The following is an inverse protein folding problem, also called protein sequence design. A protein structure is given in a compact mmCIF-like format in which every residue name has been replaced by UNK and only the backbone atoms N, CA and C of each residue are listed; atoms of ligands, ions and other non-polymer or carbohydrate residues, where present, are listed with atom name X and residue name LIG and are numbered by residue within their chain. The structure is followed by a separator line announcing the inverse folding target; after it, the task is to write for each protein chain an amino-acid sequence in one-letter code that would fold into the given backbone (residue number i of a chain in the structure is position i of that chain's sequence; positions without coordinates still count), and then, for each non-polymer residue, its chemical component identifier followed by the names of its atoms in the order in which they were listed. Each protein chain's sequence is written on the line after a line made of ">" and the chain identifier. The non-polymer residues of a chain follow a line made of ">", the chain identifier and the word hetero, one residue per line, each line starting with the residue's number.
data_IF_254965151352
#
_entry.id   IF_254965151352
#
_cell.length_a   1.000
_cell.length_b   1.000
_cell.length_c   1.000
_cell.angle_alpha   90.00
_cell.angle_beta   90.00
_cell.angle_gamma   90.00
#
_symmetry.space_group_name_H-M   'P 1'
#
loop_
_entity.id
_entity.type
_entity.pdbx_description
1 polymer ?
#
# COMPACT_ATOMS: atom_id res chain seq x y z
N UNK A 1 7.35 -10.19 -2.50
CA UNK A 1 7.67 -8.68 -2.38
C UNK A 1 7.25 -7.91 -4.23
N UNK A 2 6.14 -7.11 -3.78
CA UNK A 2 5.55 -6.46 -4.85
C UNK A 2 6.99 -5.31 -5.04
N UNK A 3 7.38 -5.12 -6.35
CA UNK A 3 8.24 -3.95 -6.97
C UNK A 3 8.02 -3.10 -6.35
N UNK A 4 8.45 -2.10 -5.59
CA UNK A 4 8.06 -0.43 -5.36
C UNK A 4 7.66 -0.34 -7.27
N UNK A 5 6.79 0.85 -7.65
CA UNK A 5 6.63 0.93 -8.79
C UNK A 5 7.87 1.78 -9.48
N UNK A 6 8.96 2.67 -8.49
CA UNK A 6 9.73 3.62 -8.97
C UNK A 6 10.47 2.57 -8.93
N UNK A 7 10.98 1.34 -8.20
CA UNK A 7 11.77 0.08 -8.34
C UNK A 7 11.63 -0.40 -10.35
N UNK A 8 10.73 -0.59 -10.39
CA UNK A 8 9.90 -1.30 -11.52
C UNK A 8 10.32 -0.56 -12.63
N UNK A 9 10.27 0.95 -12.67
CA UNK A 9 10.54 1.54 -13.59
C UNK A 9 11.95 1.77 -13.80
N UNK A 10 12.69 2.04 -12.90
CA UNK A 10 14.50 2.25 -13.12
C UNK A 10 14.81 1.32 -13.73
N UNK A 11 14.08 -0.45 -13.20
CA UNK A 11 14.24 -1.67 -13.74
C UNK A 11 13.83 -2.03 -15.61
N UNK A 12 13.19 -1.05 -15.61
CA UNK A 12 12.57 -1.30 -17.15
C UNK A 12 11.21 -2.54 -17.01
N UNK A 13 10.99 -2.73 -15.57
CA UNK A 13 9.93 -3.33 -15.25
C UNK A 13 8.31 -3.30 -15.69
N UNK A 14 8.18 -1.70 -15.74
CA UNK A 14 7.09 -0.73 -15.69
C UNK A 14 7.01 0.12 -16.56
N UNK A 15 6.22 1.06 -17.02
CA UNK A 15 6.53 2.31 -17.72
C UNK A 15 6.02 3.31 -16.25
N UNK A 16 6.47 4.12 -15.90
CA UNK A 16 5.73 5.57 -15.22
C UNK A 16 4.55 5.65 -15.78
N UNK A 17 3.38 6.09 -14.55
CA UNK A 17 2.00 6.15 -15.30
C UNK A 17 1.89 7.44 -15.89
N UNK A 18 0.99 8.05 -16.31
CA UNK A 18 0.85 9.17 -17.56
C UNK A 18 1.28 10.39 -17.07
N UNK A 19 0.62 10.87 -16.04
CA UNK A 19 0.87 11.70 -15.41
C UNK A 19 2.35 12.05 -15.05
N UNK A 20 3.22 11.60 -15.09
CA UNK A 20 5.07 11.55 -15.44
C UNK A 20 5.42 11.89 -16.80
N UNK A 21 4.83 11.73 -17.98
CA UNK A 21 4.77 11.20 -19.26
C UNK A 21 4.85 12.55 -19.96
N UNK A 22 4.21 13.70 -19.41
CA UNK A 22 3.32 15.06 -20.07
C UNK A 22 4.53 15.93 -20.34
N UNK A 23 4.28 16.17 -21.76
CA UNK A 23 5.48 17.39 -22.38
C UNK A 23 5.38 18.72 -21.60
N UNK A 24 6.01 19.35 -21.30
CA UNK A 24 6.43 20.67 -21.00
C UNK A 24 4.81 21.96 -21.52
N UNK A 25 4.71 21.05 -22.95
CA UNK A 25 3.73 22.27 -23.35
C UNK A 25 2.52 21.69 -23.70
N UNK A 26 2.30 20.33 -22.97
CA UNK A 26 1.02 19.38 -23.72
C UNK A 26 0.25 19.52 -22.07
N UNK A 27 -1.05 20.41 -22.11
CA UNK A 27 -2.17 19.98 -21.24
C UNK A 27 -2.76 19.47 -21.25
N UNK A 28 -2.04 17.82 -21.41
CA UNK A 28 -2.89 16.44 -21.38
C UNK A 28 -3.67 16.23 -20.41
N UNK A 29 -4.81 15.20 -20.93
CA UNK A 29 -5.42 14.96 -19.13
C UNK A 29 -4.80 14.60 -18.34
N UNK A 30 -4.62 15.38 -17.37
CA UNK A 30 -4.38 14.59 -15.57
C UNK A 30 -4.80 12.94 -15.60
N UNK A 31 -4.50 12.87 -14.87
CA UNK A 31 -5.11 11.57 -14.77
C UNK A 31 -6.24 12.00 -13.51
N UNK A 32 -7.48 11.80 -13.88
CA UNK A 32 -8.30 12.49 -13.19
C UNK A 32 -8.46 11.39 -11.80
N UNK A 33 -7.60 11.66 -11.01
CA UNK A 33 -7.73 11.02 -9.18
C UNK A 33 -8.40 11.37 -8.33
N UNK A 34 -9.74 12.45 -9.34
CA UNK A 34 -10.92 12.89 -8.44
C UNK A 34 -12.31 12.77 -9.94
N UNK A 35 -11.68 11.50 -10.34
CA UNK A 35 -12.97 11.39 -11.57
C UNK A 35 -14.23 10.20 -10.40
N UNK A 36 -15.34 10.37 -11.61
CA UNK A 36 -16.53 10.21 -10.90
C UNK A 36 -16.98 8.26 -10.69
N UNK A 37 -15.80 7.91 -11.02
CA UNK A 37 -15.65 6.35 -11.19
C UNK A 37 -15.30 5.57 -9.42
N UNK A 38 -15.67 4.30 -9.44
CA UNK A 38 -15.51 3.32 -8.49
C UNK A 38 -13.67 3.51 -8.19
N UNK A 39 -13.05 3.51 -6.78
CA UNK A 39 -12.29 3.54 -6.88
C UNK A 39 -11.20 2.37 -6.48
N UNK A 40 -10.44 2.06 -7.49
CA UNK A 40 -9.93 0.08 -7.32
C UNK A 40 -8.77 0.33 -6.06
N UNK A 41 -7.59 -0.16 -5.09
CA UNK A 41 -6.99 -0.83 -4.87
C UNK A 41 -6.04 -2.06 -4.14
N UNK A 42 -5.52 -2.04 -4.65
CA UNK A 42 -4.60 -3.07 -4.18
C UNK A 42 -3.55 -3.04 -2.71
N UNK A 43 -3.92 -3.62 -1.55
CA UNK A 43 -3.42 -3.58 -0.76
C UNK A 43 -2.46 -4.96 -0.14
N UNK A 44 -0.86 -5.04 -0.59
CA UNK A 44 0.04 -6.10 -0.93
C UNK A 44 0.65 -5.82 0.34
N UNK A 45 0.38 -7.57 1.35
CA UNK A 45 1.42 -7.24 2.45
C UNK A 45 2.72 -8.10 2.21
N UNK A 46 4.01 -7.04 2.07
CA UNK A 46 5.09 -6.92 1.58
C UNK A 46 5.93 -7.46 2.05
N UNK A 47 5.19 -7.57 3.91
CA UNK A 47 6.41 -8.42 4.63
C UNK A 47 5.74 -8.79 5.61
N UNK A 48 6.02 -9.96 6.59
CA UNK A 48 5.31 -10.31 7.72
C UNK A 48 6.30 -10.22 8.95
N UNK A 49 6.33 -9.53 10.01
CA UNK A 49 7.19 -9.64 10.86
C UNK A 49 6.90 -10.34 12.54
N UNK A 50 7.44 -11.10 12.91
CA UNK A 50 7.28 -11.46 14.76
C UNK A 50 7.16 -9.89 14.87
N UNK A 51 6.07 -9.99 15.96
CA UNK A 51 5.81 -8.24 16.87
C UNK A 51 6.77 -8.20 17.54
N UNK A 52 7.67 -9.25 18.29
CA UNK A 52 9.01 -8.43 18.98
C UNK A 52 10.01 -7.82 18.00
N UNK A 53 9.97 -8.14 16.94
CA UNK A 53 11.19 -6.83 16.29
C UNK A 53 10.64 -6.29 15.42
N UNK A 54 9.24 -5.61 15.62
CA UNK A 54 9.05 -4.64 14.84
C UNK A 54 9.04 -3.32 14.94
N UNK A 55 9.96 -3.18 16.05
CA UNK A 55 10.48 -1.84 16.56
C UNK A 55 11.93 -1.39 15.84
N UNK A 56 11.90 -2.58 15.03
CA UNK A 56 13.53 -2.53 14.30
C UNK A 56 13.53 -2.29 13.45
N UNK A 57 12.34 -2.95 12.44
CA UNK A 57 11.42 -2.82 11.54
C UNK A 57 11.80 -1.05 10.65
N UNK A 58 12.70 -1.27 9.61
CA UNK A 58 12.66 0.88 8.93
C UNK A 58 11.77 0.95 8.61
N UNK A 59 10.62 1.72 9.54
CA UNK A 59 9.11 2.86 9.02
C UNK A 59 10.02 3.92 8.08
N UNK A 60 9.10 4.43 7.02
CA UNK A 60 8.96 5.39 6.34
C UNK A 60 7.81 6.17 6.74
N UNK A 61 7.75 7.47 6.71
CA UNK A 61 6.30 8.07 6.41
C UNK A 61 5.82 8.41 5.06
N UNK A 62 4.66 8.73 5.13
CA UNK A 62 4.24 9.07 3.88
C UNK A 62 5.06 10.49 3.08
N UNK A 63 4.84 10.98 4.12
CA UNK A 63 5.48 12.38 3.81
C UNK A 63 6.99 11.92 3.50
N UNK A 64 8.10 11.95 3.67
CA UNK A 64 9.18 11.52 3.50
C UNK A 64 9.49 10.59 2.20
N UNK A 65 8.60 9.44 2.17
CA UNK A 65 9.13 8.79 0.97
C UNK A 65 8.39 9.64 -0.30
N UNK A 66 7.39 10.31 -0.50
CA UNK A 66 6.74 11.68 -1.13
C UNK A 66 7.82 12.37 -1.54
N UNK A 67 8.00 13.01 -0.73
CA UNK A 67 9.21 14.27 -0.64
C UNK A 67 10.66 13.09 -1.65
N UNK A 68 10.90 12.16 -0.84
CA UNK A 68 12.38 11.34 -1.40
C UNK A 68 12.01 10.71 -2.86
N UNK A 69 10.79 10.41 -3.43
CA UNK A 69 10.38 9.95 -4.94
C UNK A 69 10.37 11.07 -5.65
N UNK A 70 9.73 12.33 -5.30
CA UNK A 70 9.80 13.24 -5.68
C UNK A 70 10.23 13.65 -6.02
N UNK A 71 12.06 13.98 -5.28
CA UNK A 71 13.22 14.81 -5.71
C UNK A 71 14.03 13.90 -6.36
N UNK A 72 13.65 12.10 -6.58
CA UNK A 72 14.45 11.16 -7.49
C UNK A 72 13.67 11.40 -8.81
N UNK A 73 12.24 11.40 -8.94
CA UNK A 73 11.82 11.67 -10.16
C UNK A 73 12.36 13.27 -11.07
N UNK A 74 12.38 13.74 -9.88
CA UNK A 74 12.94 15.58 -10.67
C UNK A 74 14.82 15.18 -10.89
N UNK A 75 15.19 14.60 -10.37
CA UNK A 75 16.84 14.96 -10.54
C UNK A 75 16.54 13.04 -12.04
N UNK A 76 16.13 12.60 -11.93
CA UNK A 76 15.85 11.71 -12.91
C UNK A 76 15.98 11.95 -14.39
N UNK A 77 14.92 13.02 -14.45
CA UNK A 77 14.45 14.27 -15.55
C UNK A 77 15.28 14.47 -16.01
N UNK A 78 15.91 15.25 -15.11
CA UNK A 78 16.96 16.49 -15.49
C UNK A 78 18.19 15.65 -16.32
N UNK A 79 18.86 14.33 -15.93
CA UNK A 79 19.51 13.42 -16.13
C UNK A 79 19.85 13.20 -17.72
N UNK A 80 18.15 12.56 -18.21
CA UNK A 80 18.17 11.95 -19.61
C UNK A 80 16.71 12.92 -19.99
N UNK A 81 16.90 14.21 -20.14
CA UNK A 81 16.24 15.20 -21.02
C UNK A 81 15.07 15.04 -20.66
N UNK A 82 14.18 14.30 -19.85
CA UNK A 82 12.51 14.82 -19.50
C UNK A 82 12.46 13.22 -19.25
N UNK A 83 11.15 12.67 -18.57
CA UNK A 83 10.41 11.53 -18.39
C UNK A 83 9.51 11.11 -19.44
N UNK A 84 9.89 11.77 -20.87
CA UNK A 84 8.73 11.29 -21.73
C UNK A 84 8.70 10.01 -22.46
N UNK A 85 7.38 9.79 -22.48
CA UNK A 85 7.64 8.03 -22.78
C UNK A 85 7.32 6.86 -21.73
N UNK A 86 7.53 7.59 -20.16
CA UNK A 86 7.57 7.34 -19.30
C UNK A 86 8.86 6.07 -19.11
N UNK A 87 9.66 5.24 -20.11
CA UNK A 87 10.47 4.26 -19.89
C UNK A 87 11.51 4.82 -20.23
N UNK A 88 12.79 4.01 -19.77
CA UNK A 88 14.10 3.98 -19.83
C UNK A 88 15.00 3.07 -20.97
N UNK A 89 15.28 3.83 -21.94
CA UNK A 89 16.47 2.75 -22.23
C UNK A 89 17.79 2.43 -21.20
N UNK A 90 18.59 1.62 -22.07
CA UNK A 90 19.49 0.89 -21.34
C UNK A 90 20.81 2.28 -20.64
N UNK A 91 21.50 2.84 -21.57
CA UNK A 91 22.24 4.17 -21.40
C UNK A 91 21.39 5.13 -20.11
N UNK A 92 20.40 5.57 -20.52
CA UNK A 92 19.76 6.35 -19.65
C UNK A 92 19.27 6.02 -18.25
N UNK A 93 18.63 4.47 -17.78
CA UNK A 93 19.10 3.73 -16.84
C UNK A 93 20.13 3.74 -16.35
N UNK A 94 21.53 3.28 -16.71
CA UNK A 94 22.34 2.99 -16.13
C UNK A 94 23.26 4.66 -16.07
N UNK A 95 22.92 5.50 -16.75
CA UNK A 95 23.24 6.96 -16.26
C UNK A 95 22.70 7.56 -14.85
N UNK A 96 20.79 7.01 -14.55
CA UNK A 96 20.23 7.24 -13.44
C UNK A 96 20.69 6.55 -12.11
N UNK A 97 20.95 5.35 -12.04
CA UNK A 97 21.84 4.42 -11.15
C UNK A 97 22.95 4.63 -10.78
N UNK A 98 23.68 5.13 -11.99
CA UNK A 98 25.45 5.96 -11.39
C UNK A 98 24.88 7.27 -11.07
N UNK A 99 24.22 7.68 -11.18
CA UNK A 99 24.36 8.93 -10.50
C UNK A 99 23.42 9.64 -9.27
N UNK A 100 22.16 8.26 -9.32
CA UNK A 100 21.12 8.70 -7.96
C UNK A 100 21.54 7.72 -7.43
N UNK A 101 21.74 6.36 -7.61
CA UNK A 101 21.78 5.31 -6.92
C UNK A 101 20.15 4.48 -7.14
N UNK A 102 20.26 3.41 -6.22
CA UNK A 102 18.98 2.81 -5.95
C UNK A 102 17.61 3.65 -5.88
N UNK A 103 16.32 3.98 -6.25
CA UNK A 103 15.28 4.33 -6.15
C UNK A 103 15.08 4.45 -4.78
N UNK A 104 14.49 5.24 -3.97
CA UNK A 104 13.81 5.34 -3.08
C UNK A 104 12.66 4.18 -2.38
N UNK A 105 12.27 3.41 -1.46
CA UNK A 105 11.86 2.31 -0.95
C UNK A 105 10.59 2.48 -0.80
N UNK A 106 9.18 1.83 -0.94
CA UNK A 106 7.80 1.74 -1.27
C UNK A 106 7.58 2.17 0.31
N UNK A 107 6.67 3.17 0.24
CA UNK A 107 5.79 3.31 2.08
C UNK A 107 5.27 2.23 1.97
N UNK A 108 5.15 1.84 3.17
CA UNK A 108 4.34 0.62 3.80
C UNK A 108 3.43 1.45 5.05
N UNK A 109 2.10 1.91 4.57
CA UNK A 109 1.95 3.00 5.40
C UNK A 109 0.50 2.46 6.51
N UNK A 110 0.04 1.02 5.84
CA UNK A 110 -0.92 0.14 6.33
C UNK A 110 -0.11 -1.07 7.22
N UNK A 111 -0.37 -1.45 8.37
CA UNK A 111 -0.33 -2.42 9.36
C UNK A 111 -1.18 -3.66 9.35
N UNK A 112 -0.91 -4.55 9.80
CA UNK A 112 -1.72 -5.45 10.52
C UNK A 112 -1.48 -6.31 11.08
N UNK A 113 -1.80 -6.68 12.46
CA UNK A 113 -1.51 -7.31 13.28
C UNK A 113 -2.63 -8.62 13.24
N UNK A 114 -1.78 -9.43 12.72
CA UNK A 114 -2.42 -11.18 13.30
C UNK A 114 -1.92 -11.94 14.80
N UNK A 115 -2.70 -13.13 14.96
CA UNK A 115 -2.14 -13.81 15.61
C UNK A 115 -2.90 -15.20 15.43
N UNK A 116 -1.98 -16.04 15.42
CA UNK A 116 -2.76 -17.61 15.25
C UNK A 116 -1.70 -18.45 13.71
N UNK A 117 -2.08 -19.09 13.38
CA UNK A 117 -1.27 -19.53 12.35
C UNK A 117 -2.55 -20.38 11.30
N UNK A 118 -1.98 -20.43 9.65
CA UNK A 118 -2.64 -21.11 8.56
C UNK A 118 -4.15 -20.43 8.71
N UNK A 119 -5.03 -21.54 8.78
CA UNK A 119 -6.34 -21.35 8.47
C UNK A 119 -7.17 -21.12 10.16
N UNK A 120 -5.98 -20.85 11.26
CA UNK A 120 -6.50 -20.19 12.44
C UNK A 120 -6.00 -18.53 12.70
N UNK A 121 -5.26 -18.33 11.78
CA UNK A 121 -4.54 -16.73 11.75
C UNK A 121 -5.92 -15.74 11.07
N UNK A 122 -5.89 -14.72 11.98
CA UNK A 122 -6.85 -13.95 12.42
C UNK A 122 -6.09 -12.43 12.16
N UNK A 123 -7.42 -11.74 11.55
CA UNK A 123 -6.64 -9.95 11.91
C UNK A 123 -7.24 -9.42 13.31
N UNK A 124 -6.23 -9.18 14.58
CA UNK A 124 -7.02 -8.54 15.50
C UNK A 124 -6.72 -6.91 15.54
N UNK A 125 -5.84 -6.44 14.75
CA UNK A 125 -5.78 -5.02 14.77
C UNK A 125 -5.16 -4.37 13.43
N UNK A 126 -5.99 -3.50 12.79
CA UNK A 126 -5.85 -2.91 11.72
C UNK A 126 -5.02 -1.62 11.69
N UNK A 127 -3.67 -0.63 11.66
CA UNK A 127 -3.76 -0.02 11.27
C UNK A 127 -2.80 0.94 10.41
N UNK A 128 -2.85 2.17 10.21
CA UNK A 128 -1.80 3.15 9.60
C UNK A 128 -1.09 3.65 10.44
N UNK A 129 0.13 4.31 9.38
CA UNK A 129 1.32 4.75 10.16
C UNK A 129 1.85 6.30 9.53
N UNK A 130 1.65 7.37 9.49
CA UNK A 130 2.46 8.25 9.33
C UNK A 130 3.19 8.75 9.57
N UNK A 131 4.24 7.96 10.27
CA UNK A 131 5.75 8.64 11.36
C UNK A 131 6.85 7.46 10.88
N UNK A 132 7.87 7.53 11.00
CA UNK A 132 8.83 6.61 10.90
C UNK A 132 9.01 5.97 12.44
N UNK A 133 8.23 6.60 13.60
CA UNK A 133 8.31 6.77 15.15
C UNK A 133 7.33 5.25 16.02
N UNK A 134 6.50 4.92 15.01
CA UNK A 134 4.93 4.33 15.24
C UNK A 134 4.93 3.51 15.93
N UNK A 135 6.20 2.83 16.34
CA UNK A 135 6.65 1.47 17.29
C UNK A 135 7.67 1.40 18.00
N UNK A 136 8.85 3.15 18.12
CA UNK A 136 9.70 2.96 18.64
C UNK A 136 9.35 3.55 20.08
N UNK A 137 8.13 3.95 20.42
CA UNK A 137 7.53 4.75 21.74
C UNK A 137 6.55 3.59 21.85
N UNK A 138 6.66 2.29 21.70
CA UNK A 138 5.34 1.24 22.65
C UNK A 138 4.30 1.76 21.36
N UNK A 139 3.71 0.30 21.20
CA UNK A 139 2.38 0.59 20.68
C UNK A 139 1.41 -0.32 21.55
N UNK A 140 0.26 0.25 21.52
CA UNK A 140 -1.25 -0.17 22.77
C UNK A 140 -1.05 -1.20 22.20
N UNK A 141 -1.21 -1.85 21.34
CA UNK A 141 -1.71 -3.08 20.51
C UNK A 141 -0.63 -4.10 20.94
N UNK A 142 0.63 -4.00 20.90
CA UNK A 142 1.74 -4.76 21.67
C UNK A 142 1.39 -5.17 23.44
N UNK A 143 1.03 -4.23 24.31
CA UNK A 143 0.34 -4.32 25.92
C UNK A 143 -0.90 -5.14 25.54
N UNK A 144 -1.68 -5.24 24.86
CA UNK A 144 -2.96 -6.00 24.56
C UNK A 144 -2.53 -7.63 24.08
N UNK A 145 -1.75 -8.02 23.69
CA UNK A 145 -1.41 -8.66 23.07
C UNK A 145 -1.03 -9.58 24.11
N UNK A 146 -0.77 -9.28 25.25
CA UNK A 146 -0.12 -9.91 26.51
C UNK A 146 -1.38 -10.49 27.39
N UNK A 147 -2.63 -10.48 26.98
CA UNK A 147 -3.96 -10.61 27.65
C UNK A 147 -3.62 -12.50 27.22
N UNK A 148 -3.92 -13.35 28.19
CA UNK A 148 -4.07 -14.37 28.24
C UNK A 148 -4.97 -15.43 27.32
N UNK A 149 -6.01 -14.76 26.41
CA UNK A 149 -6.06 -15.31 25.62
C UNK A 149 -5.64 -15.21 24.06
N UNK A 150 -4.35 -14.41 24.00
CA UNK A 150 -3.44 -14.53 22.82
C UNK A 150 -1.85 -15.29 23.05
N UNK A 151 -2.03 -15.87 24.04
CA UNK A 151 -1.03 -16.81 24.62
C UNK A 151 -0.56 -17.70 23.98
N UNK A 152 0.37 -17.94 23.21
CA UNK A 152 0.82 -19.18 22.44
C UNK A 152 0.59 -18.86 21.36
N UNK A 153 -0.07 -17.59 20.61
CA UNK A 153 -0.71 -17.79 19.12
C UNK A 153 0.86 -16.88 18.55
N UNK A 154 0.98 -17.51 17.72
CA UNK A 154 1.91 -16.82 16.63
C UNK A 154 1.48 -15.18 16.37
N UNK A 155 2.60 -14.27 16.66
CA UNK A 155 2.19 -12.73 16.63
C UNK A 155 2.91 -11.94 15.17
N UNK A 156 1.88 -11.74 14.04
CA UNK A 156 2.37 -11.28 13.11
C UNK A 156 2.20 -10.11 12.77
N UNK A 157 3.12 -9.00 12.81
CA UNK A 157 2.73 -7.77 11.83
C UNK A 157 3.26 -8.00 10.30
N UNK A 158 1.92 -7.93 9.58
CA UNK A 158 2.25 -7.18 8.17
C UNK A 158 2.42 -5.84 7.99
N UNK A 159 3.48 -5.49 7.03
CA UNK A 159 3.42 -4.03 6.78
C UNK A 159 2.85 -4.25 5.26
N UNK A 160 2.11 -3.43 5.13
CA UNK A 160 1.36 -3.15 3.94
C UNK A 160 1.57 -1.89 2.74
N UNK A 161 1.60 -2.56 1.51
CA UNK A 161 1.84 -1.56 0.71
C UNK A 161 0.10 -0.83 0.13
N UNK A 162 -0.25 0.21 -0.16
CA UNK A 162 -1.37 0.81 -1.23
C UNK A 162 -0.86 1.50 -2.08
N UNK A 163 -1.44 0.56 -3.43
CA UNK A 163 -1.54 0.62 -5.09
C UNK A 163 -3.03 0.64 -5.42
N UNK A 164 -3.18 2.15 -6.19
CA UNK A 164 -4.11 2.52 -6.97
C UNK A 164 -4.29 1.88 -8.16
N UNK A 165 -5.65 1.80 -8.55
CA UNK A 165 -5.55 1.00 -10.23
C UNK A 165 -6.66 2.59 -10.64
N UNK A 166 -6.06 3.20 -11.51
CA UNK A 166 -6.48 4.49 -11.84
C UNK A 166 -6.15 4.40 -13.56
N UNK A 167 -7.57 4.17 -14.28
CA UNK A 167 -7.33 4.51 -16.10
C UNK A 167 -6.57 3.15 -16.42
N UNK A 168 -6.32 2.28 -15.53
CA UNK A 168 -5.83 1.21 -16.13
C UNK A 168 -4.12 0.83 -15.91
N UNK A 169 -3.65 2.16 -15.37
CA UNK A 169 -2.49 2.32 -14.23
C UNK A 169 -2.25 2.02 -12.84
N UNK A 170 -1.13 1.53 -12.34
CA UNK A 170 -0.92 1.61 -10.80
C UNK A 170 -0.04 2.59 -10.57
N UNK A 171 -1.03 3.19 -9.38
CA UNK A 171 -0.70 4.85 -8.72
C UNK A 171 0.13 4.29 -7.51
N UNK A 172 0.95 4.62 -6.97
CA UNK A 172 1.29 4.49 -5.75
C UNK A 172 0.76 5.86 -4.86
N UNK A 173 0.62 5.59 -3.35
CA UNK A 173 -0.33 6.48 -2.49
C UNK A 173 0.70 7.42 -2.71
N UNK A 174 1.96 7.89 -2.38
CA UNK A 174 3.30 8.34 -2.81
C UNK A 174 2.70 9.56 -4.11
N UNK A 175 2.43 8.78 -5.06
CA UNK A 175 2.44 9.37 -6.01
C UNK A 175 1.40 10.21 -6.65
N UNK A 176 0.35 10.16 -5.26
CA UNK A 176 -0.95 11.01 -5.73
C UNK A 176 -0.65 12.83 -6.11
N UNK A 177 -1.67 13.26 -6.33
CA UNK A 177 -1.41 15.10 -6.54
C UNK A 177 -0.83 15.78 -5.77
N UNK A 178 -2.06 15.53 -4.14
CA UNK A 178 -1.76 16.35 -2.79
C UNK A 178 -1.59 15.39 -1.63
N UNK A 179 -1.05 16.01 -0.84
CA UNK A 179 -0.59 14.83 0.29
C UNK A 179 -2.11 14.57 1.10
N UNK A 180 -2.83 15.91 1.01
CA UNK A 180 -4.10 15.87 1.41
C UNK A 180 -4.59 14.85 1.20
N UNK A 181 -5.08 14.65 -0.26
CA UNK A 181 -5.75 13.70 -1.36
C UNK A 181 -5.08 12.11 -0.30
N UNK A 182 -3.31 12.10 -0.56
CA UNK A 182 -2.89 10.83 -0.13
C UNK A 182 -3.60 10.35 1.28
N UNK A 183 -3.98 11.13 2.56
CA UNK A 183 -3.92 11.39 3.60
C UNK A 183 -5.34 10.65 3.95
N UNK A 184 -5.92 11.28 3.16
CA UNK A 184 -7.62 10.88 3.17
C UNK A 184 -7.82 9.93 2.38
N UNK A 185 -7.12 9.04 1.21
CA UNK A 185 -7.31 7.87 0.84
C UNK A 185 -6.77 7.03 1.76
N UNK A 186 -5.43 7.20 1.98
CA UNK A 186 -5.13 5.97 3.40
C UNK A 186 -5.95 6.12 4.59
N UNK A 187 -6.64 7.28 4.90
CA UNK A 187 -8.02 6.93 6.08
C UNK A 187 -8.91 5.81 5.82
N UNK A 188 -9.36 6.16 4.62
CA UNK A 188 -10.52 5.80 4.10
C UNK A 188 -10.33 4.27 3.97
N UNK A 189 -8.91 3.75 3.38
CA UNK A 189 -8.42 2.52 3.20
C UNK A 189 -8.59 1.68 4.26
N UNK A 190 -7.75 2.54 5.61
CA UNK A 190 -7.61 1.84 6.72
C UNK A 190 -9.14 1.74 7.88
N UNK A 191 -10.02 1.96 7.41
CA UNK A 191 -11.46 2.24 7.75
C UNK A 191 -12.09 1.31 7.39
N UNK A 192 -12.08 0.96 5.99
CA UNK A 192 -12.95 -0.07 5.05
C UNK A 192 -12.07 -1.31 5.77
N UNK A 193 -11.09 -1.71 6.01
CA UNK A 193 -10.13 -2.73 6.49
C UNK A 193 -10.30 -3.21 7.81
N UNK A 194 -10.62 -1.97 8.50
CA UNK A 194 -11.32 -2.39 9.73
C UNK A 194 -12.66 -2.76 10.41
N UNK A 195 -13.67 -2.01 9.21
CA UNK A 195 -14.56 -2.59 9.07
C UNK A 195 -15.10 -3.94 8.85
N UNK A 196 -13.97 -4.08 7.51
CA UNK A 196 -14.10 -5.52 6.84
C UNK A 196 -13.84 -6.83 7.59
N UNK A 197 -12.56 -6.45 8.11
CA UNK A 197 -11.45 -7.53 8.98
C UNK A 197 -12.46 -7.33 10.41
N UNK A 198 -13.16 -6.61 11.20
CA UNK A 198 -13.84 -6.38 12.39
C UNK A 198 -13.33 -7.08 13.70
N UNK A 199 -11.59 -6.62 13.39
CA UNK A 199 -10.09 -6.43 14.55
C UNK A 199 -10.92 -6.39 15.61
N UNK A 200 -10.65 -7.13 16.91
CA UNK A 200 -11.30 -6.92 17.56
C UNK A 200 -10.43 -5.74 18.59
N UNK A 201 -8.95 -5.82 18.47
CA UNK A 201 -8.06 -4.68 19.71
C UNK A 201 -8.32 -3.52 18.48
N UNK A 202 -8.55 -2.74 17.62
CA UNK A 202 -9.61 -1.30 16.91
C UNK A 202 -10.44 -1.13 17.63
N UNK A 203 -10.66 0.16 18.08
CA UNK A 203 -11.74 0.56 19.53
C UNK A 203 -12.76 1.37 18.44
N UNK A 204 -12.16 2.63 17.95
CA UNK A 204 -12.66 3.01 16.29
C UNK A 204 -12.84 2.62 15.18
N UNK A 205 -13.49 3.42 14.45
CA UNK A 205 -13.72 3.02 12.49
C UNK A 205 -14.47 1.60 12.56
N UNK A 206 -15.02 0.57 13.64
CA UNK A 206 -15.53 -0.68 13.39
C UNK A 206 -17.01 -0.59 13.04
N UNK A 207 -17.29 1.02 12.95
CA UNK A 207 -18.82 1.04 11.99
C UNK A 207 -18.19 1.40 10.93
N UNK A 208 -19.71 1.21 10.13
CA UNK A 208 -19.36 1.07 8.66
C UNK A 208 -19.09 2.68 7.79
N UNK A 209 -18.16 2.65 7.22
CA UNK A 209 -17.39 3.99 6.71
C UNK A 209 -18.28 4.65 5.87
N UNK A 210 -18.61 5.69 5.58
CA UNK A 210 -19.07 6.82 4.55
C UNK A 210 -18.03 6.94 3.47
N UNK A 211 -18.47 6.54 2.28
CA UNK A 211 -17.80 6.74 1.46
C UNK A 211 -18.04 7.61 0.47
N UNK A 212 -17.48 8.70 -0.67
CA UNK A 212 -17.89 9.69 -1.27
C UNK A 212 -18.23 8.74 -2.79
N UNK A 213 -17.62 8.08 -2.98
CA UNK A 213 -17.53 6.88 -3.87
C UNK A 213 -17.04 5.59 -4.03
N UNK A 214 -17.74 4.49 -4.34
CA UNK A 214 -17.66 3.20 -4.31
C UNK A 214 -16.19 2.43 -4.20
N UNK A 215 -15.96 1.31 -3.44
CA UNK A 215 -14.47 1.10 -3.34
C UNK A 215 -14.02 0.20 -3.26
N UNK A 216 -13.39 -0.31 -4.01
CA UNK A 216 -12.86 -2.15 -4.09
C UNK A 216 -11.49 -2.10 -3.63
N UNK A 217 -11.34 -2.70 -2.99
CA UNK A 217 -10.26 -3.28 -2.23
C UNK A 217 -9.57 -5.26 -2.52
N UNK A 218 -8.47 -5.21 -3.24
CA UNK A 218 -8.24 -6.17 -3.48
C UNK A 218 -6.88 -6.21 -2.40
N UNK A 219 -6.62 -7.45 -1.65
CA UNK A 219 -5.50 -7.63 -0.91
C UNK A 219 -5.08 -8.70 -1.61
N UNK A 220 -3.66 -8.81 -1.02
CA UNK A 220 -2.56 -9.84 -2.09
C UNK A 220 -1.20 -9.92 -0.69
N UNK A 221 -1.22 -11.08 -0.38
CA UNK A 221 -0.04 -11.69 0.84
C UNK A 221 0.63 -12.39 -0.19
N UNK A 222 2.28 -11.34 0.05
CA UNK A 222 3.25 -11.84 -0.69
C UNK A 222 4.44 -12.34 0.60
N UNK A 223 3.76 -12.68 1.35
CA UNK A 223 4.62 -12.91 3.10
C UNK A 223 4.67 -14.00 3.63
N UNK A 224 4.94 -15.07 2.51
CA UNK A 224 4.84 -16.71 2.74
C UNK A 224 3.42 -16.95 3.34
N UNK A 225 2.85 -16.48 3.30
CA UNK A 225 1.92 -16.95 3.85
C UNK A 225 -0.01 -16.87 3.32
N UNK A 226 -0.90 -17.67 3.13
CA UNK A 226 -2.33 -17.41 2.74
C UNK A 226 -3.42 -16.34 3.53
N UNK A 227 -2.93 -15.94 4.52
CA UNK A 227 -3.58 -15.03 5.23
C UNK A 227 -3.74 -13.87 4.43
N UNK A 228 -4.97 -13.43 4.06
CA UNK A 228 -5.59 -12.25 3.45
C UNK A 228 -5.09 -12.53 1.97
N UNK A 229 -4.79 -13.65 1.52
CA UNK A 229 -4.42 -13.75 0.35
C UNK A 229 -5.17 -13.93 -0.37
N UNK A 230 -5.28 -12.60 -1.96
CA UNK A 230 -6.70 -12.78 -2.82
C UNK A 230 -8.02 -12.71 -2.44
N UNK A 231 -8.05 -11.40 -1.37
CA UNK A 231 -9.24 -11.25 -0.35
C UNK A 231 -9.76 -9.86 -1.29
N UNK A 232 -10.84 -10.03 -1.72
CA UNK A 232 -11.89 -9.06 -2.55
C UNK A 232 -12.59 -8.36 -1.67
N UNK A 233 -12.50 -6.85 -1.47
CA UNK A 233 -13.46 -5.98 -0.38
C UNK A 233 -14.32 -4.97 -1.49
N UNK A 234 -15.86 -5.34 -1.46
CA UNK A 234 -16.17 -3.92 -2.44
C UNK A 234 -17.43 -3.44 -1.30
N UNK A 235 -16.81 -2.00 -1.21
CA UNK A 235 -17.95 -1.40 -0.23
C UNK A 235 -18.43 -0.26 -1.52
N UNK A 236 -20.07 -0.05 -1.31
CA UNK A 236 -20.66 1.14 -1.86
C UNK A 236 -21.78 1.54 -1.01
N UNK A 237 -22.34 2.73 -0.98
CA UNK A 237 -23.35 3.31 0.11
C UNK A 237 -24.75 2.61 -0.40
N UNK A 238 -25.23 2.47 0.57
CA UNK A 238 -26.40 1.47 0.47
C UNK A 238 -26.06 0.16 0.33
N UNK A 239 -25.42 -0.55 -0.01
CA UNK A 239 -25.22 -2.21 0.01
C UNK A 239 -24.36 -2.77 1.24
N UNK A 240 -24.74 -3.97 1.79
CA UNK A 240 -23.77 -5.01 2.77
C UNK A 240 -22.14 -4.71 1.84
N UNK A 241 -20.91 -4.66 2.89
CA UNK A 241 -19.92 -5.13 2.03
C UNK A 241 -19.82 -6.21 1.52
N UNK A 242 -19.57 -6.35 0.27
CA UNK A 242 -18.62 -8.28 -0.16
C UNK A 242 -17.56 -7.95 0.05
N UNK A 243 -17.58 -9.13 0.33
CA UNK A 243 -16.18 -10.03 1.28
C UNK A 243 -16.11 -11.43 0.18
N UNK A 244 -14.95 -11.22 -0.73
CA UNK A 244 -15.33 -12.62 -1.68
C UNK A 244 -13.55 -13.12 -0.95
N UNK A 245 -13.56 -14.00 -0.57
CA UNK A 245 -12.38 -14.93 -0.16
C UNK A 245 -11.65 -15.23 -1.55
N UNK A 246 -10.50 -15.81 -1.84
CA UNK A 246 -10.18 -16.13 -2.86
C UNK A 246 -10.82 -18.13 -3.07
N UNK A 247 -10.94 -18.19 -4.15
CA UNK A 247 -11.58 -19.45 -4.51
C UNK A 247 -10.15 -20.20 -4.78
N UNK A 248 -10.09 -21.11 -3.55
CA UNK A 248 -9.54 -22.27 -3.77
C UNK A 248 -9.66 -23.15 -4.94
N UNK A 249 -9.45 -22.64 -5.86
CA UNK A 249 -9.70 -24.06 -7.11
C UNK A 249 -7.97 -24.16 -7.40
N UNK A 250 -8.01 -25.22 -6.56
CA UNK A 250 -6.67 -26.28 -6.81
C UNK A 250 -8.00 -26.92 -7.95
N UNK A 251 -7.63 -26.88 -8.95
CA UNK A 251 -7.61 -28.40 -10.16
C UNK A 251 -6.12 -28.95 -9.75
N UNK A 252 -6.37 -29.94 -8.73
CA UNK A 252 -6.09 -31.20 -8.64
C UNK A 252 -6.01 -32.02 -10.50
N UNK A 253 -4.65 -31.33 -10.87
CA UNK A 253 -4.59 -32.42 -12.44
C UNK A 253 -3.59 -33.32 -12.12
#
# INVERSE_FOLDING_TARGET
>A
MVSSPLHAWVNKLAVLPEKFRLEPDNSGSRLEENGEGEWAVSVALEEGLPLYSIAQARWHSLRETRRATNDYLQRASALVGGLWGGSLDSEERDLVLSSLGEPPAFCLPIYIVSVGTGESERAVYVGKTCSSKRFANGHKVGLKLHHPEYDRLKKTVYRCSVLFHIQGEYVALEWLESEALANQTLDIVESVLIYALQSELNIAKRRRPRLERPLRIHMQNYAESAFLSDLMLCLRNGEPISIVPARNQRQEK
#
